data_IF_481289291284
#
_entry.id   IF_481289291284
#
_cell.length_a   1.000
_cell.length_b   1.000
_cell.length_c   1.000
_cell.angle_alpha   90.00
_cell.angle_beta   90.00
_cell.angle_gamma   90.00
#
_symmetry.space_group_name_H-M   'P 1'
#
loop_
_entity.id
_entity.type
_entity.pdbx_description
1 polymer ?
#
# COMPACT_ATOMS: atom_id res chain seq x y z
N UNK A 1 12.61 12.35 -17.20
CA UNK A 1 13.60 12.30 -18.45
C UNK A 1 13.40 10.74 -19.45
N UNK A 2 13.48 10.73 -20.50
CA UNK A 2 13.57 9.25 -20.91
C UNK A 2 14.82 8.60 -21.42
N UNK A 3 14.23 7.44 -21.15
CA UNK A 3 16.15 6.58 -21.48
C UNK A 3 15.74 5.58 -22.22
N UNK A 4 16.88 5.49 -23.51
CA UNK A 4 16.69 4.81 -24.81
C UNK A 4 17.76 3.81 -24.23
N UNK A 5 17.45 2.28 -24.95
CA UNK A 5 18.42 1.29 -25.02
C UNK A 5 19.23 1.40 -26.88
N UNK A 6 20.35 1.49 -26.31
CA UNK A 6 21.31 1.78 -27.99
C UNK A 6 21.75 0.20 -28.37
N UNK A 7 21.23 -0.47 -29.11
CA UNK A 7 21.21 -1.96 -29.54
C UNK A 7 22.54 -1.68 -30.71
N UNK A 8 23.93 -2.45 -30.77
CA UNK A 8 24.10 -2.36 -31.96
C UNK A 8 24.67 -3.62 -32.74
N UNK A 9 23.76 -4.26 -33.64
CA UNK A 9 23.85 -4.76 -34.03
C UNK A 9 24.62 -4.71 -35.66
N UNK A 10 25.82 -5.52 -36.02
CA UNK A 10 26.51 -5.50 -37.37
C UNK A 10 26.76 -3.68 -37.82
N UNK A 11 27.14 -3.11 -37.03
CA UNK A 11 27.24 -1.69 -37.38
C UNK A 11 26.18 -1.00 -37.86
N UNK A 12 24.86 -1.32 -37.46
CA UNK A 12 23.30 -0.89 -37.57
C UNK A 12 23.30 -0.68 -35.73
N UNK A 13 23.21 0.64 -35.48
CA UNK A 13 22.73 1.56 -34.23
C UNK A 13 21.29 1.47 -34.47
N UNK A 14 20.19 1.20 -33.78
CA UNK A 14 18.74 1.62 -33.02
C UNK A 14 18.83 2.00 -31.75
N UNK A 15 17.76 2.39 -31.61
CA UNK A 15 17.11 3.06 -30.12
C UNK A 15 16.07 3.11 -30.09
N UNK A 16 15.79 2.54 -29.09
CA UNK A 16 14.43 2.05 -28.53
C UNK A 16 14.23 2.34 -26.96
N UNK A 17 13.32 3.33 -27.03
CA UNK A 17 12.76 3.57 -26.07
C UNK A 17 12.43 2.86 -24.59
N UNK A 18 13.26 2.41 -23.75
CA UNK A 18 12.79 1.62 -22.69
C UNK A 18 12.00 2.36 -21.63
N UNK A 19 12.43 3.85 -21.15
CA UNK A 19 11.78 4.37 -20.24
C UNK A 19 10.84 6.16 -20.60
N UNK A 20 10.27 6.19 -20.72
CA UNK A 20 8.82 7.31 -20.78
C UNK A 20 9.13 8.24 -20.28
N UNK A 21 8.91 9.35 -20.91
CA UNK A 21 8.79 10.67 -19.59
C UNK A 21 7.93 11.05 -18.78
N UNK A 22 8.07 10.65 -17.11
CA UNK A 22 7.79 10.07 -16.18
C UNK A 22 7.29 11.72 -15.39
N UNK A 23 6.57 12.16 -14.89
CA UNK A 23 6.05 12.89 -13.91
C UNK A 23 5.40 12.43 -12.54
N UNK A 24 6.49 12.60 -11.58
CA UNK A 24 5.71 12.14 -10.40
C UNK A 24 5.29 13.41 -9.41
N UNK A 25 4.47 13.53 -8.41
CA UNK A 25 4.04 14.17 -7.47
C UNK A 25 3.73 13.29 -6.10
N UNK A 26 4.53 13.96 -5.07
CA UNK A 26 4.18 13.76 -3.62
C UNK A 26 3.82 14.80 -3.41
N UNK A 27 2.90 14.34 -2.30
CA UNK A 27 2.57 15.66 -1.48
C UNK A 27 1.89 14.75 0.02
N UNK A 28 2.63 15.24 1.33
CA UNK A 28 2.06 15.16 2.43
C UNK A 28 1.99 16.16 3.65
N UNK A 29 1.16 16.01 4.48
CA UNK A 29 0.34 17.13 5.40
C UNK A 29 -0.12 16.12 6.66
N UNK A 30 0.97 16.53 7.78
CA UNK A 30 0.52 15.91 9.36
C UNK A 30 0.01 17.45 10.23
N UNK A 31 -0.49 16.49 10.76
CA UNK A 31 -1.04 17.93 11.72
C UNK A 31 -0.75 17.12 13.48
N UNK A 32 0.02 17.43 14.61
CA UNK A 32 0.07 17.07 15.73
C UNK A 32 -1.39 18.10 16.44
N UNK A 33 -1.10 17.35 17.86
CA UNK A 33 -2.45 18.07 18.30
C UNK A 33 -2.66 17.01 19.78
N UNK A 34 -2.93 18.10 21.02
CA UNK A 34 -3.69 17.56 22.05
C UNK A 34 -2.07 16.66 23.20
N UNK A 35 -1.23 17.63 22.90
CA UNK A 35 0.47 17.69 23.71
C UNK A 35 0.81 16.43 23.08
N UNK A 36 0.52 16.20 21.39
CA UNK A 36 0.94 14.76 20.79
C UNK A 36 0.81 13.44 20.83
N UNK A 37 -0.77 13.94 21.62
CA UNK A 37 -1.56 12.18 22.11
C UNK A 37 -2.06 12.37 20.70
N UNK A 38 -2.18 12.95 20.19
CA UNK A 38 -3.33 12.98 18.79
C UNK A 38 -2.80 13.25 17.49
N UNK A 39 -2.56 12.79 16.78
CA UNK A 39 -2.00 13.21 14.83
C UNK A 39 -3.06 12.46 13.82
N UNK A 40 -3.09 13.96 12.82
CA UNK A 40 -3.99 12.96 12.11
C UNK A 40 -3.05 13.54 10.64
N UNK A 41 -2.81 12.50 9.26
CA UNK A 41 -2.32 13.02 8.69
C UNK A 41 -3.15 12.70 7.00
N UNK A 42 -2.44 13.24 5.86
CA UNK A 42 -2.80 12.80 4.83
C UNK A 42 -1.35 12.20 3.70
N UNK A 43 -1.90 11.83 2.68
CA UNK A 43 -0.89 11.41 1.35
C UNK A 43 -1.59 11.76 -0.05
N UNK A 44 -0.72 12.41 -0.85
CA UNK A 44 -1.20 11.76 -2.63
C UNK A 44 -0.20 11.73 -3.17
N UNK A 45 -0.07 10.80 -3.63
CA UNK A 45 0.99 10.52 -5.16
C UNK A 45 0.14 10.17 -6.12
N UNK A 46 1.14 10.93 -7.56
CA UNK A 46 0.69 10.91 -8.89
C UNK A 46 1.57 10.62 -9.45
N UNK A 47 1.16 9.63 -10.76
CA UNK A 47 2.39 9.21 -11.38
C UNK A 47 1.49 9.64 -12.92
N UNK A 48 2.35 10.16 -13.83
CA UNK A 48 2.23 10.36 -15.27
C UNK A 48 2.91 10.17 -16.36
N UNK A 49 2.89 8.75 -17.24
CA UNK A 49 3.82 8.47 -18.16
C UNK A 49 3.15 9.23 -19.56
N UNK A 50 4.19 9.88 -20.50
CA UNK A 50 4.06 9.75 -22.19
C UNK A 50 4.23 8.66 -22.55
N UNK A 51 3.16 8.09 -22.65
CA UNK A 51 3.85 6.42 -22.97
C UNK A 51 3.39 6.38 -24.99
N UNK A 52 4.47 6.41 -25.31
CA UNK A 52 4.59 5.79 -26.65
C UNK A 52 4.15 4.21 -27.23
N UNK A 53 4.31 3.71 -28.11
CA UNK A 53 4.30 2.13 -28.62
C UNK A 53 4.81 1.18 -28.37
N UNK A 54 6.33 1.80 -27.81
CA UNK A 54 6.89 1.50 -27.58
C UNK A 54 7.05 0.80 -26.18
N UNK A 55 6.78 1.63 -25.54
CA UNK A 55 5.89 1.41 -23.81
C UNK A 55 4.53 1.84 -23.30
N UNK A 56 3.81 0.90 -24.58
CA UNK A 56 2.41 1.15 -24.08
C UNK A 56 1.99 0.05 -23.41
N UNK A 57 3.14 -1.42 -23.10
CA UNK A 57 3.04 -1.92 -22.02
C UNK A 57 2.83 -1.62 -20.27
N UNK A 58 3.45 -0.40 -20.41
CA UNK A 58 3.59 0.20 -19.12
C UNK A 58 1.76 0.93 -18.44
N UNK A 59 1.88 0.93 -17.50
CA UNK A 59 0.51 1.94 -16.91
C UNK A 59 0.62 3.75 -17.33
N UNK A 60 -0.42 4.07 -17.77
CA UNK A 60 -0.38 5.43 -18.09
C UNK A 60 -0.55 6.48 -17.46
N UNK A 61 -1.10 6.29 -15.97
CA UNK A 61 -1.01 7.24 -14.83
C UNK A 61 -1.55 6.07 -13.36
N UNK A 62 -1.02 6.58 -12.42
CA UNK A 62 -1.17 5.69 -11.36
C UNK A 62 -1.07 7.18 -9.83
N UNK A 63 -2.87 6.88 -9.50
CA UNK A 63 -2.79 7.58 -8.07
C UNK A 63 -2.93 7.08 -6.81
N UNK A 64 -2.59 7.44 -6.15
CA UNK A 64 -2.67 7.14 -4.56
C UNK A 64 -2.86 8.09 -3.54
N UNK A 65 -3.94 8.32 -2.51
CA UNK A 65 -4.34 8.75 -1.99
C UNK A 65 -4.52 8.31 -0.47
N UNK A 66 -4.20 8.77 0.88
CA UNK A 66 -4.07 8.06 2.11
C UNK A 66 -4.36 9.21 3.31
N UNK A 67 -5.10 8.26 4.44
CA UNK A 67 -5.28 9.41 5.65
C UNK A 67 -4.60 8.52 6.74
N UNK A 68 -4.15 9.03 7.29
CA UNK A 68 -3.70 8.02 9.09
C UNK A 68 -4.27 9.31 10.08
N UNK A 69 -4.45 8.29 11.19
CA UNK A 69 -4.72 9.00 12.32
C UNK A 69 -4.24 8.15 13.19
N UNK A 70 -3.69 8.62 14.46
CA UNK A 70 -3.06 8.21 15.82
C UNK A 70 -3.93 9.15 16.69
N UNK A 71 -4.45 8.56 18.07
CA UNK A 71 -4.99 8.98 19.54
C UNK A 71 -4.69 8.04 20.57
N UNK A 72 -3.61 8.64 21.93
CA UNK A 72 -3.72 8.11 23.01
C UNK A 72 -4.82 8.99 24.14
N UNK A 73 -4.97 8.17 24.84
CA UNK A 73 -5.94 8.98 25.73
C UNK A 73 -5.69 7.79 27.77
N UNK A 74 -6.35 8.59 28.45
CA UNK A 74 -5.78 8.05 29.71
C UNK A 74 -3.92 7.92 30.15
N UNK A 75 -3.35 9.27 30.25
CA UNK A 75 -2.13 9.16 30.35
C UNK A 75 -1.10 8.13 29.40
N UNK A 76 -2.18 8.14 27.80
CA UNK A 76 -1.07 6.85 26.74
C UNK A 76 -1.11 6.08 27.23
N UNK A 77 -2.49 5.58 28.05
CA UNK A 77 -2.52 3.66 28.32
C UNK A 77 -3.48 3.54 27.13
N UNK A 78 -4.22 4.32 27.02
CA UNK A 78 -4.98 3.06 25.62
C UNK A 78 -4.50 4.08 24.20
N UNK A 79 -5.16 3.53 23.31
CA UNK A 79 -4.22 3.85 21.59
C UNK A 79 -5.89 3.53 21.26
N UNK A 80 -5.33 4.54 19.82
CA UNK A 80 -6.60 4.28 18.31
C UNK A 80 -5.48 4.38 17.45
N UNK A 81 -5.13 3.54 16.21
CA UNK A 81 -4.49 4.20 15.23
C UNK A 81 -5.21 3.65 13.93
N UNK A 82 -5.26 4.05 13.02
CA UNK A 82 -6.02 3.99 11.99
C UNK A 82 -5.45 4.87 10.92
N UNK A 83 -5.28 3.67 9.32
CA UNK A 83 -4.72 4.49 8.28
C UNK A 83 -6.16 4.05 7.27
N UNK A 84 -6.32 4.32 5.96
CA UNK A 84 -7.20 4.66 4.59
C UNK A 84 -5.67 4.86 3.80
N UNK A 85 -6.02 3.95 2.75
CA UNK A 85 -5.29 4.09 1.50
C UNK A 85 -6.37 3.41 0.46
N UNK A 86 -6.30 4.49 -1.01
CA UNK A 86 -6.99 3.72 -1.86
C UNK A 86 -5.90 4.66 -3.14
N UNK A 87 -5.71 3.19 -4.03
CA UNK A 87 -5.77 3.64 -5.31
C UNK A 87 -6.53 3.44 -6.57
N UNK A 88 -6.13 4.29 -7.78
CA UNK A 88 -6.71 3.87 -8.78
C UNK A 88 -5.52 3.98 -9.91
N UNK A 89 -5.22 2.96 -10.74
CA UNK A 89 -4.49 2.73 -11.57
C UNK A 89 -4.97 3.01 -13.15
N UNK A 90 -4.58 3.25 -14.33
CA UNK A 90 -5.48 3.31 -15.21
C UNK A 90 -3.89 3.14 -16.45
N UNK A 91 -4.16 2.48 -17.52
CA UNK A 91 -3.47 2.12 -18.88
C UNK A 91 -4.11 1.58 -20.17
N UNK A 92 -3.57 0.72 -21.10
CA UNK A 92 -4.32 0.14 -21.81
C UNK A 92 -4.58 -1.54 -21.31
N UNK A 93 -5.56 -2.06 -22.03
CA UNK A 93 -6.09 -3.54 -21.95
C UNK A 93 -4.83 -4.29 -21.38
N UNK A 94 -3.65 -4.12 -22.03
CA UNK A 94 -2.77 -5.29 -21.70
C UNK A 94 -1.89 -4.93 -20.62
N UNK A 95 -1.65 -3.70 -20.44
CA UNK A 95 -0.77 -3.40 -19.17
C UNK A 95 -1.65 -3.29 -17.51
N UNK A 96 -3.35 -3.00 -17.49
CA UNK A 96 -4.38 -3.46 -16.98
C UNK A 96 -3.98 -4.94 -16.81
N UNK A 97 -4.17 -6.03 -17.41
CA UNK A 97 -3.79 -7.53 -17.57
C UNK A 97 -2.65 -8.06 -16.82
N UNK A 98 -1.80 -7.74 -17.43
CA UNK A 98 -0.42 -7.92 -16.59
C UNK A 98 -0.61 -7.59 -15.12
N UNK A 99 -1.45 -6.23 -14.73
CA UNK A 99 -1.01 -5.96 -13.31
C UNK A 99 -2.44 -6.91 -13.11
N UNK A 100 -3.42 -7.17 -12.95
CA UNK A 100 -4.27 -8.52 -13.04
C UNK A 100 -3.72 -10.12 -12.42
N UNK A 101 -2.18 -10.36 -13.55
CA UNK A 101 -1.88 -11.61 -13.33
C UNK A 101 -0.79 -11.39 -12.75
N UNK A 102 0.02 -10.32 -12.44
CA UNK A 102 1.06 -10.10 -11.18
C UNK A 102 1.27 -10.91 -10.29
N UNK A 103 1.91 -11.10 -9.46
CA UNK A 103 2.65 -11.86 -7.84
C UNK A 103 1.90 -11.24 -6.94
N UNK A 104 1.73 -10.01 -7.39
CA UNK A 104 1.01 -9.09 -6.30
C UNK A 104 -0.86 -9.55 -6.61
N UNK A 105 -1.21 -9.60 -7.27
CA UNK A 105 -2.68 -9.66 -7.08
C UNK A 105 -3.16 -10.85 -7.98
N UNK A 106 -2.57 -11.46 -8.70
CA UNK A 106 -2.90 -12.94 -8.69
C UNK A 106 -4.61 -13.28 -9.10
N UNK A 107 -4.89 -12.68 -9.97
CA UNK A 107 -6.42 -12.81 -10.07
C UNK A 107 -7.24 -14.14 -10.96
N UNK A 108 -5.83 -15.06 -11.70
CA UNK A 108 -5.81 -15.89 -12.03
C UNK A 108 -6.03 -17.39 -10.84
N UNK A 109 -5.88 -17.15 -9.98
CA UNK A 109 -5.73 -17.76 -8.78
C UNK A 109 -7.41 -18.77 -8.92
N UNK A 110 -6.88 -20.52 -9.09
CA UNK A 110 -8.11 -21.10 -8.73
C UNK A 110 -9.06 -21.05 -7.28
N UNK A 111 -8.52 -20.48 -6.38
CA UNK A 111 -8.93 -20.96 -5.25
C UNK A 111 -9.81 -18.74 -5.21
N UNK A 112 -9.89 -18.41 -6.06
CA UNK A 112 -10.06 -16.92 -5.90
C UNK A 112 -11.82 -16.42 -6.73
N UNK A 113 -12.55 -16.87 -5.89
CA UNK A 113 -13.93 -16.97 -6.89
C UNK A 113 -14.69 -15.83 -6.85
N UNK A 114 -13.95 -14.84 -5.92
CA UNK A 114 -14.73 -13.58 -5.64
C UNK A 114 -13.78 -12.39 -6.63
N UNK A 115 -12.75 -12.45 -7.42
CA UNK A 115 -12.79 -11.97 -8.52
C UNK A 115 -12.33 -12.35 -9.40
N UNK A 116 -12.09 -11.75 -10.99
CA UNK A 116 -12.30 -12.20 -12.31
C UNK A 116 -11.09 -11.93 -13.12
N UNK A 117 -10.44 -12.66 -14.07
CA UNK A 117 -9.30 -11.70 -14.79
C UNK A 117 -10.42 -11.36 -15.85
N UNK A 118 -9.95 -9.89 -15.98
CA UNK A 118 -10.94 -9.14 -17.23
C UNK A 118 -9.69 -8.53 -18.49
N UNK A 119 -9.63 -9.45 -19.36
CA UNK A 119 -8.44 -8.74 -20.56
C UNK A 119 -9.06 -7.19 -21.01
N UNK A 120 -10.14 -6.69 -20.57
CA UNK A 120 -10.81 -5.51 -21.31
C UNK A 120 -10.73 -4.36 -20.24
N UNK A 121 -9.88 -4.77 -18.80
CA UNK A 121 -10.59 -3.28 -18.16
C UNK A 121 -8.84 -2.48 -18.81
N UNK A 122 -9.24 -1.48 -18.93
CA UNK A 122 -8.46 0.10 -18.76
C UNK A 122 -8.08 0.58 -17.10
N UNK A 123 -8.66 0.32 -16.73
CA UNK A 123 -8.31 1.10 -15.07
C UNK A 123 -8.61 -0.53 -13.92
N UNK A 124 -7.44 -0.04 -12.68
CA UNK A 124 -8.00 -0.93 -11.43
C UNK A 124 -7.99 0.30 -10.44
N UNK A 125 -9.33 0.21 -9.31
CA UNK A 125 -9.68 0.92 -8.19
C UNK A 125 -9.86 -0.08 -7.01
N UNK A 126 -8.38 0.24 -5.88
CA UNK A 126 -8.87 -0.61 -4.99
C UNK A 126 -8.54 0.33 -3.74
N UNK A 127 -8.35 -0.12 -2.23
CA UNK A 127 -8.63 0.29 -0.91
C UNK A 127 -7.95 -0.93 -0.08
N UNK A 128 -7.76 -0.44 0.88
CA UNK A 128 -6.72 -0.94 1.96
C UNK A 128 -6.61 -0.08 3.39
N UNK A 129 -6.31 -1.12 4.28
CA UNK A 129 -6.13 -0.11 5.14
C UNK A 129 -6.09 -0.62 6.88
N UNK A 130 -5.67 -0.35 7.73
CA UNK A 130 -5.31 -0.77 8.93
C UNK A 130 -6.67 -0.08 10.21
N UNK A 131 -7.14 -0.72 11.14
CA UNK A 131 -8.01 -0.36 11.98
C UNK A 131 -6.92 -1.17 13.49
N UNK A 132 -6.61 -0.26 14.16
CA UNK A 132 -6.28 -0.93 15.72
C UNK A 132 -6.10 -0.22 16.87
N UNK A 133 -6.86 -0.92 17.58
CA UNK A 133 -7.65 -0.58 19.17
C UNK A 133 -6.50 -1.41 20.04
N UNK A 134 -6.27 -0.43 21.32
CA UNK A 134 -5.38 -1.11 22.17
C UNK A 134 -5.05 -0.42 23.45
N UNK A 135 -4.62 -1.39 24.42
CA UNK A 135 -4.09 -0.91 25.98
C UNK A 135 -2.51 -1.17 25.74
N UNK A 136 -1.84 -0.12 25.61
CA UNK A 136 -0.16 -0.91 25.89
C UNK A 136 0.35 -0.03 27.03
N UNK A 137 -0.30 0.98 28.19
CA UNK A 137 -0.12 1.21 29.66
C UNK A 137 -1.01 0.59 30.64
N UNK A 138 -0.57 1.05 31.91
CA UNK A 138 -1.17 1.04 32.84
C UNK A 138 0.02 -0.38 33.35
N UNK A 139 -1.33 -1.27 34.23
CA UNK A 139 -0.95 -2.39 35.26
C UNK A 139 -0.34 -3.58 34.10
N UNK A 140 -0.50 -4.70 34.78
CA UNK A 140 -0.04 -6.21 34.05
C UNK A 140 -0.79 -6.25 32.85
N UNK A 141 -1.78 -6.54 32.26
CA UNK A 141 -2.89 -6.61 31.16
C UNK A 141 -2.41 -5.21 30.15
N UNK A 142 -1.56 -6.00 28.73
CA UNK A 142 -1.51 -5.15 27.84
C UNK A 142 -2.81 -5.88 26.51
N UNK A 143 -3.39 -5.54 25.73
CA UNK A 143 -4.34 -5.81 24.65
C UNK A 143 -4.33 -5.43 24.01
N UNK A 144 -4.06 -5.41 22.55
CA UNK A 144 -4.71 -5.03 20.79
C UNK A 144 -5.79 -5.75 20.31
N UNK A 145 -6.31 -4.77 19.43
CA UNK A 145 -7.26 -5.76 18.90
C UNK A 145 -6.60 -5.19 17.05
N UNK A 146 -5.90 -5.94 16.25
CA UNK A 146 -6.23 -4.88 14.80
C UNK A 146 -6.39 -5.77 13.70
N UNK A 147 -7.35 -5.04 12.30
CA UNK A 147 -8.07 -5.36 11.33
C UNK A 147 -7.26 -4.79 10.47
N UNK A 148 -6.35 -5.60 9.38
CA UNK A 148 -5.89 -5.19 8.23
C UNK A 148 -6.44 -5.30 6.69
N UNK A 149 -7.17 -4.87 6.13
CA UNK A 149 -7.28 -5.55 4.50
C UNK A 149 -6.40 -4.55 3.58
N UNK A 150 -6.89 -5.62 2.18
CA UNK A 150 -6.39 -4.91 1.07
C UNK A 150 -7.02 -5.65 0.05
N UNK A 151 -7.66 -4.77 -0.74
CA UNK A 151 -8.63 -5.32 -1.89
C UNK A 151 -7.85 -5.72 -2.97
N UNK A 152 -8.48 -6.67 -3.42
CA UNK A 152 -7.73 -7.20 -4.83
C UNK A 152 -6.78 -6.44 -5.70
N UNK A 153 -7.61 -5.11 -6.56
CA UNK A 153 -7.04 -4.28 -7.06
C UNK A 153 -6.75 -2.69 -6.74
N UNK A 154 -5.89 -3.30 -4.99
CA UNK A 154 -5.31 -2.40 -4.40
C UNK A 154 -3.85 -2.39 -5.19
N UNK A 155 -2.93 -0.94 -6.04
CA UNK A 155 -2.19 -1.06 -6.50
C UNK A 155 -1.07 0.41 -5.89
N UNK A 156 -0.08 0.28 -5.25
CA UNK A 156 0.90 0.93 -5.18
C UNK A 156 2.03 0.96 -5.24
N UNK A 157 2.80 0.28 -6.24
CA UNK A 157 3.66 0.00 -6.77
C UNK A 157 4.60 1.14 -8.05
N UNK A 158 4.11 2.12 -8.37
CA UNK A 158 4.16 3.28 -8.97
C UNK A 158 4.91 3.96 -7.97
N UNK A 159 4.54 4.72 -6.57
CA UNK A 159 5.77 5.11 -5.97
C UNK A 159 5.84 4.60 -4.36
N UNK A 160 5.07 3.65 -4.26
CA UNK A 160 4.73 3.00 -2.92
C UNK A 160 5.83 1.57 -3.01
N UNK A 161 5.18 0.78 -2.37
CA UNK A 161 4.96 -0.56 -1.94
C UNK A 161 4.69 -1.77 -1.84
N UNK A 162 3.58 -2.40 -2.40
CA UNK A 162 2.89 -3.67 -2.68
C UNK A 162 3.26 -5.00 -2.43
N UNK A 163 3.74 -5.85 -1.30
CA UNK A 163 3.93 -6.79 -2.02
C UNK A 163 2.97 -7.84 -2.06
N UNK A 164 1.42 -7.92 -1.55
CA UNK A 164 0.50 -8.67 -1.73
C UNK A 164 -0.70 -7.70 -1.37
N UNK A 165 -1.51 -8.31 -2.56
CA UNK A 165 -3.40 -7.44 -1.83
C UNK A 165 -4.12 -8.78 -1.94
N UNK A 166 -5.18 -8.06 -1.89
CA UNK A 166 -6.43 -9.62 -1.59
C UNK A 166 -5.96 -9.89 -0.35
N UNK A 167 -6.33 -9.29 0.87
CA UNK A 167 -6.39 -10.33 2.19
C UNK A 167 -7.13 -9.26 3.20
N UNK A 168 -7.38 -10.35 4.20
CA UNK A 168 -8.36 -9.34 5.18
C UNK A 168 -7.93 -10.37 6.58
N UNK A 169 -7.09 -9.57 7.62
CA UNK A 169 -6.67 -9.94 8.90
C UNK A 169 -6.74 -9.36 9.94
N UNK A 170 -7.53 -10.37 11.13
CA UNK A 170 -7.96 -9.70 12.37
C UNK A 170 -6.95 -10.39 13.41
N UNK A 171 -6.35 -9.67 13.99
CA UNK A 171 -5.61 -10.17 15.13
C UNK A 171 -5.76 -9.65 16.95
N UNK A 172 -6.18 -10.37 17.71
CA UNK A 172 -5.95 -10.23 18.91
C UNK A 172 -4.47 -10.65 19.72
N UNK A 173 -4.51 -9.43 20.17
CA UNK A 173 -2.66 -9.59 21.23
C UNK A 173 -3.66 -10.00 22.36
N UNK A 174 -2.82 -10.46 23.33
CA UNK A 174 -3.44 -10.87 25.26
C UNK A 174 -2.00 -10.99 25.51
N UNK A 175 -1.47 -9.91 26.02
CA UNK A 175 -0.22 -10.03 27.05
C UNK A 175 -0.34 -9.51 28.76
N UNK A 176 0.09 -10.55 29.32
CA UNK A 176 0.34 -10.44 31.12
C UNK A 176 1.82 -9.98 31.08
N UNK A 177 1.82 -9.20 31.53
CA UNK A 177 3.63 -8.77 31.87
C UNK A 177 3.55 -8.54 33.97
N UNK A 178 4.45 -8.69 34.22
CA UNK A 178 4.82 -8.78 35.68
C UNK A 178 6.00 -8.04 36.19
N UNK A 179 6.40 -7.01 36.77
CA UNK A 179 8.09 -6.58 37.17
C UNK A 179 8.21 -7.00 38.43
N UNK A 180 7.38 -8.11 39.45
CA UNK A 180 7.15 -8.51 40.38
C UNK A 180 7.75 -9.88 40.71
N UNK A 181 8.87 -10.30 40.93
CA UNK A 181 9.17 -11.97 41.20
C UNK A 181 7.79 -12.11 41.42
N UNK A 182 7.82 -13.61 41.06
CA UNK A 182 6.84 -14.66 41.67
C UNK A 182 6.86 -15.86 41.65
N UNK A 183 6.83 -16.49 42.68
CA UNK A 183 7.48 -17.65 42.72
C UNK A 183 8.96 -18.37 42.24
N UNK A 184 9.11 -18.91 41.60
CA UNK A 184 10.39 -19.44 40.59
C UNK A 184 10.84 -18.56 39.65
N UNK A 185 10.34 -17.30 39.28
CA UNK A 185 9.99 -16.25 38.16
C UNK A 185 11.24 -15.56 38.87
N UNK A 186 12.24 -14.76 38.28
CA UNK A 186 12.50 -13.32 38.04
C UNK A 186 12.19 -12.82 37.23
N UNK A 187 11.79 -11.39 37.15
CA UNK A 187 12.27 -10.52 36.11
C UNK A 187 13.18 -10.31 36.18
#
# INVERSE_FOLDING_TARGET
SEEYLEINNDGLTSKSLVEPMTNYFVGRVQKDMNNRNTFFGGIFTATNRSLTEATSGLREAAYSGGIDFWHQWKDRTYYLQTNFVMSHVKGSPESILATQQSLTHLFDRVDATHVQLDPTRTSLTGTGGLFEIGKDGGKNWNYDLSIKWSSPELELNDIGFLRRSDYKFQVFNLKYQTARPFSIFRS
#
